data_IF_763499195641
#
_entry.id   IF_763499195641
#
_cell.length_a   1.000
_cell.length_b   1.000
_cell.length_c   1.000
_cell.angle_alpha   90.00
_cell.angle_beta   90.00
_cell.angle_gamma   90.00
#
_symmetry.space_group_name_H-M   'P 1'
#
loop_
_entity.id
_entity.type
_entity.pdbx_description
1 polymer ?
#
# COMPACT_ATOMS: atom_id res chain seq x y z
N UNK A 1 1.51 21.61 -37.72
CA UNK A 1 0.51 21.71 -36.67
C UNK A 1 0.77 21.83 -35.55
N UNK A 2 1.82 22.79 -34.83
CA UNK A 2 2.23 22.94 -33.53
C UNK A 2 1.11 23.53 -32.18
N UNK A 3 1.42 23.14 -31.23
CA UNK A 3 0.74 23.68 -30.15
C UNK A 3 1.51 22.70 -29.20
N UNK A 4 2.05 21.51 -29.19
CA UNK A 4 2.85 20.75 -28.57
C UNK A 4 4.02 21.32 -27.61
N UNK A 5 4.68 22.01 -28.05
CA UNK A 5 5.82 22.69 -27.32
C UNK A 5 5.58 23.37 -26.03
N UNK A 6 4.28 24.22 -25.96
CA UNK A 6 3.93 24.82 -25.09
C UNK A 6 2.51 23.76 -23.67
N UNK A 7 2.45 22.60 -24.43
CA UNK A 7 1.90 21.56 -23.59
C UNK A 7 2.72 20.24 -23.21
N UNK A 8 3.73 20.16 -23.93
CA UNK A 8 4.95 18.70 -23.64
C UNK A 8 5.94 19.62 -23.56
N UNK A 9 6.18 20.40 -22.80
CA UNK A 9 7.26 21.53 -22.20
C UNK A 9 7.93 20.28 -21.28
N UNK A 10 9.43 19.89 -21.53
CA UNK A 10 9.72 18.69 -21.05
C UNK A 10 9.56 18.74 -19.89
N UNK A 11 8.97 19.85 -19.00
CA UNK A 11 9.26 19.56 -17.20
C UNK A 11 7.71 19.64 -16.59
N UNK A 12 6.53 19.44 -17.81
CA UNK A 12 5.71 19.64 -17.29
C UNK A 12 4.79 18.21 -17.03
N UNK A 13 3.69 18.13 -15.90
CA UNK A 13 3.20 17.31 -15.32
C UNK A 13 2.33 16.10 -16.74
N UNK A 14 1.93 16.86 -17.44
CA UNK A 14 1.31 16.15 -18.80
C UNK A 14 2.55 15.23 -19.71
N UNK A 15 3.99 16.02 -19.32
CA UNK A 15 5.07 15.34 -20.24
C UNK A 15 5.31 14.11 -20.04
N UNK A 16 5.53 14.12 -18.44
CA UNK A 16 5.51 12.49 -17.82
C UNK A 16 4.18 11.41 -18.32
N UNK A 17 2.96 11.71 -18.65
CA UNK A 17 2.22 11.05 -19.19
C UNK A 17 1.90 11.18 -20.88
N UNK A 18 2.75 11.91 -20.87
CA UNK A 18 2.86 12.24 -23.10
C UNK A 18 4.39 10.50 -23.30
N UNK A 19 5.13 10.62 -22.37
CA UNK A 19 6.47 10.35 -22.26
C UNK A 19 5.96 8.65 -22.19
N UNK A 20 4.98 8.50 -21.02
CA UNK A 20 4.25 6.78 -20.44
C UNK A 20 3.36 6.43 -21.98
N UNK A 21 2.79 7.65 -22.88
CA UNK A 21 2.07 7.21 -23.23
C UNK A 21 2.24 6.59 -24.89
N UNK A 22 3.62 7.24 -24.99
CA UNK A 22 4.65 6.60 -25.96
C UNK A 22 5.89 5.69 -25.69
N UNK A 23 6.38 5.73 -24.60
CA UNK A 23 7.49 5.30 -24.60
C UNK A 23 7.90 4.27 -22.95
N UNK A 24 6.80 3.40 -23.54
CA UNK A 24 6.78 2.87 -21.79
C UNK A 24 8.15 1.79 -21.50
N UNK A 25 9.36 2.03 -21.94
CA UNK A 25 10.41 0.95 -21.39
C UNK A 25 11.39 2.23 -20.65
N UNK A 26 11.04 3.77 -21.02
CA UNK A 26 12.16 4.80 -20.26
C UNK A 26 11.38 5.24 -18.88
N UNK A 27 10.04 4.79 -18.62
CA UNK A 27 9.69 5.07 -17.26
C UNK A 27 10.00 4.72 -16.29
N UNK A 28 10.72 5.38 -15.37
CA UNK A 28 11.27 4.94 -14.23
C UNK A 28 9.69 4.42 -12.86
N UNK A 29 10.07 3.42 -12.01
CA UNK A 29 9.27 2.75 -10.99
C UNK A 29 8.66 4.25 -9.87
N UNK A 30 9.55 5.44 -9.91
CA UNK A 30 9.82 6.68 -9.00
C UNK A 30 8.61 7.41 -9.92
N UNK A 31 9.08 7.51 -10.98
CA UNK A 31 8.19 8.64 -12.48
C UNK A 31 6.94 8.17 -12.13
N UNK A 32 6.23 7.01 -11.90
CA UNK A 32 5.22 6.43 -12.35
C UNK A 32 4.24 6.91 -11.09
N UNK A 33 5.24 6.46 -9.95
CA UNK A 33 4.57 7.09 -8.57
C UNK A 33 4.53 8.74 -7.81
N UNK A 34 5.19 9.52 -8.32
CA UNK A 34 5.08 10.70 -8.77
C UNK A 34 4.17 11.28 -9.28
N UNK A 35 3.85 10.77 -10.30
CA UNK A 35 2.82 11.13 -11.37
C UNK A 35 1.53 11.29 -10.67
N UNK A 36 0.72 12.20 -10.31
CA UNK A 36 -0.89 12.50 -9.65
C UNK A 36 -1.74 12.06 -11.03
N UNK A 37 -2.22 11.25 -11.10
CA UNK A 37 -3.77 10.93 -12.02
C UNK A 37 -4.80 11.93 -12.54
N UNK A 38 -5.09 12.21 -11.00
CA UNK A 38 -6.33 13.34 -10.54
C UNK A 38 -5.71 14.71 -11.63
N UNK A 39 -4.75 15.02 -11.02
CA UNK A 39 -4.59 16.34 -11.30
C UNK A 39 -4.77 16.23 -12.97
N UNK A 40 -3.64 15.34 -13.55
CA UNK A 40 -3.83 14.95 -15.18
C UNK A 40 -5.23 15.06 -15.55
N UNK A 41 -5.79 13.89 -15.38
CA UNK A 41 -7.84 14.14 -15.85
C UNK A 41 -8.35 15.63 -15.70
N UNK A 42 -8.27 15.68 -14.52
CA UNK A 42 -8.40 17.84 -14.92
C UNK A 42 -8.18 18.42 -15.71
N UNK A 43 -6.36 18.63 -15.58
CA UNK A 43 -6.13 19.11 -16.71
C UNK A 43 -6.05 18.50 -18.15
N UNK A 44 -6.60 17.81 -18.41
CA UNK A 44 -7.46 16.93 -19.80
C UNK A 44 -8.94 17.57 -20.09
N UNK A 45 -9.66 17.81 -18.54
CA UNK A 45 -10.98 18.07 -18.42
C UNK A 45 -11.17 19.96 -18.88
N UNK A 46 -10.18 20.53 -18.35
CA UNK A 46 -9.98 21.84 -18.27
C UNK A 46 -8.60 22.14 -18.78
N UNK A 47 -8.59 21.85 -20.42
CA UNK A 47 -7.70 22.58 -20.79
C UNK A 47 -7.40 24.23 -20.81
N UNK A 48 -6.26 24.24 -19.94
CA UNK A 48 -5.37 25.96 -20.62
C UNK A 48 -5.29 26.46 -22.09
N UNK A 49 -5.01 25.37 -22.60
CA UNK A 49 -4.73 26.23 -24.30
C UNK A 49 -6.23 25.05 -24.83
N UNK A 50 -6.86 25.18 -25.65
CA UNK A 50 -7.49 23.87 -26.67
C UNK A 50 -6.87 23.02 -27.71
N UNK A 51 -6.81 21.92 -26.87
CA UNK A 51 -5.94 20.52 -27.44
C UNK A 51 -6.94 20.17 -28.69
N UNK A 52 -5.81 19.91 -29.52
CA UNK A 52 -6.18 18.90 -30.33
C UNK A 52 -6.70 17.63 -30.18
N UNK A 53 -8.57 16.66 -30.46
CA UNK A 53 -8.83 15.20 -30.26
C UNK A 53 -7.72 14.04 -30.13
N UNK A 54 -6.94 14.29 -31.21
CA UNK A 54 -5.76 12.96 -31.30
C UNK A 54 -4.93 13.40 -30.26
N UNK A 55 -3.99 14.33 -29.59
CA UNK A 55 -3.38 14.52 -28.45
C UNK A 55 -4.22 14.23 -27.60
N UNK A 56 -5.09 14.67 -27.13
CA UNK A 56 -6.05 14.08 -26.11
C UNK A 56 -6.11 12.79 -25.63
N UNK A 57 -6.70 12.01 -26.99
CA UNK A 57 -6.52 10.21 -26.99
C UNK A 57 -5.66 9.80 -26.61
N UNK A 58 -3.99 10.43 -26.95
CA UNK A 58 -2.59 10.21 -26.81
C UNK A 58 -2.56 10.13 -25.05
N UNK A 59 -3.21 11.25 -24.50
CA UNK A 59 -2.96 11.53 -23.20
C UNK A 59 -3.56 10.46 -22.30
N UNK A 60 -4.65 10.37 -22.58
CA UNK A 60 -5.99 9.43 -22.25
C UNK A 60 -4.90 7.96 -22.13
N UNK A 61 -4.72 7.46 -22.74
CA UNK A 61 -3.52 6.23 -23.65
C UNK A 61 -2.79 6.07 -22.12
N UNK A 62 -1.65 7.23 -22.40
CA UNK A 62 -0.95 7.50 -21.25
C UNK A 62 -1.61 7.57 -19.70
N UNK A 63 -2.31 7.73 -19.74
CA UNK A 63 -2.85 7.67 -18.44
C UNK A 63 -3.69 6.65 -17.61
N UNK A 64 -4.06 6.01 -18.65
CA UNK A 64 -4.34 4.52 -18.55
C UNK A 64 -3.34 3.39 -18.30
N UNK A 65 -2.22 3.47 -19.01
CA UNK A 65 -1.25 3.02 -19.08
C UNK A 65 -0.12 2.95 -17.90
N UNK A 66 0.11 4.28 -16.83
CA UNK A 66 0.53 4.20 -15.63
C UNK A 66 -0.14 4.17 -14.47
N UNK A 67 -1.81 3.96 -14.97
CA UNK A 67 -2.62 3.40 -13.61
C UNK A 67 -2.63 1.51 -13.73
N UNK A 68 -2.57 1.20 -14.66
CA UNK A 68 -2.04 -0.44 -14.68
C UNK A 68 -0.76 -0.57 -14.63
N UNK A 69 -0.05 0.22 -14.57
CA UNK A 69 1.57 0.19 -13.90
C UNK A 69 1.50 0.19 -12.32
N UNK A 70 0.56 1.41 -11.60
CA UNK A 70 0.51 1.21 -10.45
C UNK A 70 -0.37 0.17 -9.80
N UNK A 71 -0.95 -0.19 -10.58
CA UNK A 71 -1.74 -1.77 -10.37
C UNK A 71 -0.87 -2.92 -9.98
N UNK A 72 0.28 -2.88 -10.75
CA UNK A 72 0.83 -4.11 -10.81
C UNK A 72 1.82 -3.83 -10.06
N UNK A 73 2.55 -2.60 -9.80
CA UNK A 73 3.32 -2.88 -8.52
C UNK A 73 3.07 -2.87 -7.31
N UNK A 74 1.63 -2.20 -7.14
CA UNK A 74 0.65 -2.82 -5.80
C UNK A 74 0.61 -3.83 -5.42
N UNK A 75 0.14 -5.05 -6.58
CA UNK A 75 -0.33 -6.33 -7.11
C UNK A 75 0.93 -7.30 -5.97
N UNK A 76 2.76 -6.59 -6.89
CA UNK A 76 3.43 -7.10 -6.70
C UNK A 76 4.08 -6.94 -5.15
N UNK A 77 3.76 -5.36 -4.75
CA UNK A 77 4.28 -5.16 -3.02
C UNK A 77 3.57 -5.52 -1.84
N UNK A 78 2.02 -6.65 -2.46
CA UNK A 78 1.14 -6.76 -1.79
C UNK A 78 1.62 -8.05 -1.56
N UNK A 79 2.01 -9.04 -2.64
CA UNK A 79 2.45 -10.66 -3.09
C UNK A 79 3.64 -10.64 -1.94
N UNK A 80 4.67 -9.78 -1.91
CA UNK A 80 6.01 -10.01 -1.65
C UNK A 80 5.54 -9.83 0.10
N UNK A 81 4.55 -8.66 0.83
CA UNK A 81 4.34 -8.54 1.82
C UNK A 81 3.68 -9.71 2.57
N UNK A 82 2.94 -10.78 1.56
CA UNK A 82 2.06 -11.65 2.07
C UNK A 82 2.95 -12.76 2.06
N UNK A 83 3.60 -13.18 0.96
CA UNK A 83 5.10 -13.97 1.13
C UNK A 83 6.07 -13.98 2.79
N UNK A 84 6.22 -12.33 2.55
CA UNK A 84 7.34 -12.07 4.12
C UNK A 84 6.48 -12.85 5.17
N UNK A 85 5.01 -12.55 5.17
CA UNK A 85 4.68 -12.88 6.72
C UNK A 85 4.07 -14.62 6.68
N UNK A 86 3.76 -15.17 5.54
CA UNK A 86 3.40 -16.67 5.31
C UNK A 86 4.70 -17.39 5.86
N UNK A 87 6.28 -16.60 5.59
CA UNK A 87 7.41 -17.48 5.94
C UNK A 87 7.85 -17.46 7.30
N UNK A 88 7.38 -15.80 7.76
CA UNK A 88 7.32 -15.52 9.11
C UNK A 88 6.87 -16.00 9.98
N UNK A 89 5.50 -16.69 10.34
CA UNK A 89 4.43 -17.70 10.63
C UNK A 89 5.26 -19.45 10.20
N UNK A 90 6.29 -19.75 9.83
CA UNK A 90 6.00 -21.32 9.37
C UNK A 90 7.02 -22.15 10.56
N UNK A 91 6.37 -22.85 11.25
CA UNK A 91 6.70 -23.88 12.42
C UNK A 91 7.94 -23.99 11.58
N UNK A 92 9.32 -23.93 12.48
CA UNK A 92 10.29 -24.43 11.83
C UNK A 92 11.44 -24.07 11.30
N UNK A 93 10.99 -22.04 11.02
CA UNK A 93 11.85 -21.32 10.79
C UNK A 93 12.56 -20.92 11.77
N UNK A 94 14.19 -20.47 11.99
CA UNK A 94 14.64 -20.04 12.89
C UNK A 94 13.92 -18.73 13.71
N UNK A 95 13.12 -18.05 14.42
CA UNK A 95 13.17 -16.90 14.74
C UNK A 95 14.78 -16.98 15.22
N UNK A 96 15.08 -15.52 15.30
CA UNK A 96 16.78 -14.78 15.48
C UNK A 96 16.60 -15.08 17.96
N UNK A 97 16.06 -16.33 18.11
CA UNK A 97 15.42 -16.55 19.32
C UNK A 97 16.21 -18.05 19.38
N UNK A 98 16.69 -18.60 19.83
CA UNK A 98 17.11 -19.85 20.28
C UNK A 98 16.03 -20.51 20.64
N UNK A 99 16.14 -21.95 20.19
CA UNK A 99 14.85 -23.22 20.66
C UNK A 99 14.38 -22.66 21.87
N UNK A 100 14.83 -22.55 22.78
CA UNK A 100 14.59 -22.68 24.33
C UNK A 100 13.69 -21.06 24.79
N UNK A 101 13.65 -20.40 24.11
CA UNK A 101 12.79 -18.99 24.41
C UNK A 101 11.94 -18.91 23.72
N UNK A 102 11.38 -19.71 22.66
CA UNK A 102 10.35 -19.28 21.95
C UNK A 102 9.19 -19.44 22.42
N UNK A 103 8.87 -19.67 23.72
CA UNK A 103 8.08 -19.15 24.94
C UNK A 103 8.78 -18.47 25.90
N UNK A 104 7.93 -17.26 26.17
CA UNK A 104 7.97 -16.32 27.01
C UNK A 104 7.65 -17.14 28.70
N UNK A 105 8.34 -17.52 29.65
CA UNK A 105 8.31 -17.69 30.83
C UNK A 105 6.34 -17.20 31.34
N UNK A 106 5.75 -17.88 31.66
CA UNK A 106 4.99 -17.62 32.17
C UNK A 106 4.89 -16.58 33.09
N UNK A 107 5.40 -16.62 34.20
CA UNK A 107 5.50 -15.44 35.29
C UNK A 107 5.78 -14.18 34.70
N UNK A 108 6.40 -14.28 33.53
CA UNK A 108 6.93 -12.85 32.48
C UNK A 108 5.74 -11.92 32.07
N UNK A 109 4.41 -13.04 31.43
CA UNK A 109 3.34 -12.27 31.28
C UNK A 109 2.40 -12.12 32.18
N UNK A 110 2.25 -13.10 33.58
CA UNK A 110 1.23 -13.02 34.51
C UNK A 110 1.62 -11.89 35.17
N UNK A 111 1.32 -10.75 35.93
CA UNK A 111 1.21 -9.83 36.79
C UNK A 111 1.52 -11.30 37.98
N UNK A 112 2.21 -11.02 39.08
CA UNK A 112 1.69 -12.16 40.42
C UNK A 112 0.25 -11.31 40.90
N UNK A 113 -0.51 -12.05 41.18
CA UNK A 113 -1.38 -12.50 42.24
C UNK A 113 -1.48 -12.06 43.22
N UNK A 114 -1.23 -10.37 43.33
CA UNK A 114 -0.84 -9.81 44.86
C UNK A 114 -2.49 -9.10 44.78
N UNK A 115 -3.32 -10.09 45.53
CA UNK A 115 -4.78 -9.13 45.51
C UNK A 115 -4.80 -8.37 46.80
N UNK A 116 -4.67 -7.17 46.75
CA UNK A 116 -4.87 -6.18 47.64
C UNK A 116 -6.17 -5.66 47.82
N UNK A 117 -7.11 -5.87 48.53
CA UNK A 117 -8.23 -5.62 49.19
C UNK A 117 -8.92 -4.79 48.50
N UNK A 118 -9.19 -4.27 46.66
CA UNK A 118 -9.61 -3.12 46.20
C UNK A 118 -11.28 -3.03 46.68
N UNK A 119 -11.99 -2.88 47.70
CA UNK A 119 -13.09 -2.23 47.57
C UNK A 119 -13.04 -0.71 47.34
N UNK A 120 -13.02 -0.31 46.08
CA UNK A 120 -13.44 0.85 45.87
C UNK A 120 -13.62 0.77 44.34
N UNK A 121 -15.56 0.83 43.99
CA UNK A 121 -15.78 0.92 42.80
C UNK A 121 -15.43 0.93 41.61
N UNK A 122 -15.09 0.31 40.60
CA UNK A 122 -14.52 0.66 39.17
C UNK A 122 -16.06 1.21 38.14
N UNK A 123 -15.93 2.65 37.50
CA UNK A 123 -17.23 2.71 36.52
C UNK A 123 -16.80 1.69 35.48
N UNK A 124 -17.90 1.30 34.91
CA UNK A 124 -18.87 0.42 34.03
C UNK A 124 -17.85 1.02 32.90
N UNK A 125 -16.92 0.58 32.20
CA UNK A 125 -16.31 0.64 31.02
C UNK A 125 -16.41 -0.55 30.34
N UNK A 126 -17.43 -0.53 29.61
CA UNK A 126 -17.33 -1.40 27.85
C UNK A 126 -16.61 -1.53 26.90
N UNK A 127 -15.64 -2.48 27.31
CA UNK A 127 -14.62 -2.83 26.41
C UNK A 127 -14.98 -4.32 25.95
N UNK A 128 -15.59 -3.71 24.70
CA UNK A 128 -16.05 -4.84 23.64
C UNK A 128 -14.67 -4.64 22.73
N UNK A 129 -14.21 -6.27 23.07
CA UNK A 129 -13.49 -6.68 22.26
C UNK A 129 -13.43 -8.63 22.17
N UNK A 130 -14.23 -8.93 21.25
CA UNK A 130 -14.24 -10.53 21.48
C UNK A 130 -12.33 -11.48 21.55
N UNK A 131 -12.35 -11.78 22.63
CA UNK A 131 -11.12 -12.12 23.41
C UNK A 131 -11.44 -13.67 22.90
N UNK A 132 -12.90 -14.03 22.17
CA UNK A 132 -12.84 -15.51 22.33
C UNK A 132 -12.19 -16.42 20.76
N UNK A 133 -12.29 -15.56 20.23
CA UNK A 133 -11.77 -16.81 18.57
C UNK A 133 -11.09 -17.18 18.18
N UNK A 134 -9.44 -17.07 19.18
CA UNK A 134 -8.04 -17.14 19.02
C UNK A 134 -7.99 -18.72 19.60
N UNK A 135 -8.87 -19.34 20.40
CA UNK A 135 -8.67 -20.88 20.38
C UNK A 135 -9.39 -21.89 19.74
N UNK A 136 -10.42 -21.42 18.99
CA UNK A 136 -11.30 -22.24 17.93
C UNK A 136 -9.87 -22.89 16.63
N UNK A 137 -8.74 -21.93 16.14
CA UNK A 137 -8.19 -22.06 14.94
C UNK A 137 -6.89 -22.93 15.27
N UNK A 138 -6.47 -23.51 17.04
CA UNK A 138 -5.40 -24.34 16.87
C UNK A 138 -5.49 -25.88 17.29
N UNK A 139 -6.34 -26.15 16.73
CA UNK A 139 -6.91 -27.59 16.96
C UNK A 139 -7.54 -28.07 15.81
N UNK A 140 -6.72 -27.88 15.01
CA UNK A 140 -7.28 -28.43 13.28
C UNK A 140 -6.38 -28.31 12.49
N UNK A 141 -4.87 -28.12 12.74
CA UNK A 141 -3.78 -28.54 12.08
C UNK A 141 -2.69 -28.92 12.72
#
# INVERSE_FOLDING_TARGET
MFYSQVVLSKRGPLAKIWIAAHWEKKLTKAQVFDTNIDKAVESILEPKVKMALRTTGHLLLGIVRIYSRKAKYLLADCSEAFLKMKMSFRPGVPVDLPEDSRQAAMNTITLPEVFHDFDSALPDLRCGFDCITCSSYFSSL
#
